data_IF_004281696043
#
_entry.id   IF_004281696043
#
_cell.length_a   1.000
_cell.length_b   1.000
_cell.length_c   1.000
_cell.angle_alpha   90.00
_cell.angle_beta   90.00
_cell.angle_gamma   90.00
#
_symmetry.space_group_name_H-M   'P 1'
#
loop_
_entity.id
_entity.type
_entity.pdbx_description
1 polymer ?
#
# COMPACT_ATOMS: atom_id res chain seq x y z
N UNK A 1 23.59 42.09 86.52
CA UNK A 1 21.60 42.60 86.66
C UNK A 1 21.25 42.09 84.95
N UNK A 2 20.05 41.66 85.58
CA UNK A 2 19.84 40.34 84.45
C UNK A 2 19.37 40.49 83.17
N UNK A 3 19.43 39.56 82.04
CA UNK A 3 18.29 39.40 81.32
C UNK A 3 17.56 40.21 80.77
N UNK A 4 17.24 40.27 79.27
CA UNK A 4 15.99 39.89 78.55
C UNK A 4 15.97 39.88 77.20
N UNK A 5 15.58 38.40 77.14
CA UNK A 5 15.18 37.53 75.96
C UNK A 5 14.39 38.38 75.44
N UNK A 6 14.53 38.34 74.44
CA UNK A 6 13.51 39.46 73.24
C UNK A 6 12.70 38.20 73.31
N UNK A 7 11.14 38.85 72.78
CA UNK A 7 10.15 37.83 72.41
C UNK A 7 10.45 37.47 70.85
N UNK A 8 11.33 36.09 70.91
CA UNK A 8 11.42 35.35 69.83
C UNK A 8 9.53 35.20 69.16
N UNK A 9 9.04 35.94 68.31
CA UNK A 9 8.34 36.08 67.51
C UNK A 9 8.52 34.99 66.22
N UNK A 10 7.99 33.56 66.65
CA UNK A 10 8.19 32.59 65.77
C UNK A 10 7.09 32.86 65.29
N UNK A 11 6.94 33.40 63.69
CA UNK A 11 5.85 33.46 62.46
C UNK A 11 6.01 31.68 62.35
N UNK A 12 5.33 31.04 62.50
CA UNK A 12 4.89 29.57 61.68
C UNK A 12 4.51 30.17 60.44
N UNK A 13 5.48 30.00 59.44
CA UNK A 13 4.98 30.11 57.59
C UNK A 13 4.55 28.70 57.57
N UNK A 14 3.40 28.36 57.66
CA UNK A 14 2.85 27.56 57.10
C UNK A 14 3.28 27.19 55.02
N UNK A 15 3.22 26.25 54.73
CA UNK A 15 3.58 25.96 53.26
C UNK A 15 2.28 26.33 53.14
N UNK A 16 2.02 27.01 52.24
CA UNK A 16 0.38 26.90 51.83
C UNK A 16 0.04 28.13 50.99
N UNK A 17 0.75 27.74 49.76
CA UNK A 17 0.19 27.98 49.05
C UNK A 17 0.41 27.01 47.31
N UNK A 18 -0.24 25.72 47.43
CA UNK A 18 0.14 25.08 46.16
C UNK A 18 -0.19 25.58 44.71
N UNK A 19 0.72 26.05 44.19
CA UNK A 19 1.21 26.97 43.00
C UNK A 19 0.35 25.99 42.09
N UNK A 20 -1.12 27.21 41.99
CA UNK A 20 -1.64 26.58 40.84
C UNK A 20 -1.37 25.60 39.69
N UNK A 21 -2.36 24.40 39.71
CA UNK A 21 -1.92 23.22 39.21
C UNK A 21 -1.83 23.20 37.68
N UNK A 22 -0.52 24.31 37.13
CA UNK A 22 -0.11 24.00 35.46
C UNK A 22 -0.76 22.86 34.95
N UNK A 23 -1.53 22.59 34.72
CA UNK A 23 -2.44 21.60 33.55
C UNK A 23 -1.03 21.24 32.97
N UNK A 24 -0.55 20.53 33.51
CA UNK A 24 0.10 19.68 32.63
C UNK A 24 -0.39 18.79 31.55
N UNK A 25 -0.59 19.62 30.23
CA UNK A 25 -1.38 19.32 29.16
C UNK A 25 -0.24 18.09 28.22
N UNK A 26 -0.76 17.30 27.58
CA UNK A 26 0.22 16.38 26.89
C UNK A 26 1.60 17.33 26.21
N UNK A 27 2.44 17.05 26.57
CA UNK A 27 3.58 17.60 26.82
C UNK A 27 4.14 18.13 24.97
N UNK A 28 4.93 19.05 24.41
CA UNK A 28 5.09 19.16 22.99
C UNK A 28 5.56 18.27 22.40
N UNK A 29 6.34 17.76 22.72
CA UNK A 29 6.54 15.80 22.31
C UNK A 29 5.69 15.23 21.57
N UNK A 30 4.47 15.36 22.66
CA UNK A 30 3.26 14.25 22.17
C UNK A 30 2.67 15.00 21.58
N UNK A 31 2.40 16.02 21.73
CA UNK A 31 1.70 16.58 20.48
C UNK A 31 2.47 16.83 19.01
N UNK A 32 4.02 16.86 18.98
CA UNK A 32 4.61 16.95 17.65
C UNK A 32 4.39 15.37 17.00
N UNK A 33 4.14 14.52 17.61
CA UNK A 33 3.87 12.76 17.43
C UNK A 33 2.67 12.82 16.95
N UNK A 34 1.69 13.24 17.63
CA UNK A 34 0.15 13.28 17.37
C UNK A 34 0.58 13.86 16.16
N UNK A 35 0.79 15.17 15.39
CA UNK A 35 0.97 15.62 14.38
C UNK A 35 1.60 15.22 13.69
N UNK A 36 2.68 14.57 13.48
CA UNK A 36 3.72 14.06 12.61
C UNK A 36 2.90 12.46 12.12
N UNK A 37 2.28 12.00 13.32
CA UNK A 37 1.30 10.93 12.67
C UNK A 37 0.24 11.04 11.53
N UNK A 38 -0.34 11.90 12.04
CA UNK A 38 -1.55 12.69 11.13
C UNK A 38 -1.18 13.05 9.53
N UNK A 39 0.16 13.68 9.70
CA UNK A 39 0.62 14.04 8.38
C UNK A 39 0.96 12.97 7.72
N UNK A 40 1.72 12.28 8.28
CA UNK A 40 2.50 10.94 7.88
C UNK A 40 1.22 10.05 7.02
N UNK A 41 0.16 9.64 7.96
CA UNK A 41 -1.31 8.81 7.62
C UNK A 41 -1.54 9.51 6.40
N UNK A 42 -2.05 10.94 6.62
CA UNK A 42 -2.62 11.72 5.27
C UNK A 42 -1.38 11.93 4.06
N UNK A 43 -0.26 11.68 4.33
CA UNK A 43 0.89 11.83 3.39
C UNK A 43 0.51 10.20 2.58
N UNK A 44 0.47 8.97 3.32
CA UNK A 44 0.43 7.87 2.92
C UNK A 44 -0.93 7.27 1.89
N UNK A 45 -2.06 8.21 2.71
CA UNK A 45 -3.56 8.10 2.10
C UNK A 45 -3.41 9.12 0.31
N UNK A 46 -2.49 10.41 0.54
CA UNK A 46 -2.24 10.84 -0.49
C UNK A 46 -1.80 10.08 -1.45
N UNK A 47 -0.21 9.55 -2.03
CA UNK A 47 0.40 8.75 -2.32
C UNK A 47 -0.42 7.51 -2.36
N UNK A 48 -0.93 6.87 -1.78
CA UNK A 48 -1.55 5.60 -1.89
C UNK A 48 -3.09 6.19 -3.17
N UNK A 49 -3.81 7.33 -2.59
CA UNK A 49 -4.60 8.45 -3.12
C UNK A 49 -4.35 8.26 -4.97
N UNK A 50 -2.85 8.84 -4.95
CA UNK A 50 -2.10 8.93 -6.12
C UNK A 50 -1.85 7.42 -6.87
N UNK A 51 -1.69 6.35 -6.38
CA UNK A 51 -1.40 5.37 -6.53
C UNK A 51 -2.96 4.45 -7.20
N UNK A 52 -3.84 5.22 -6.66
CA UNK A 52 -5.17 4.84 -6.73
C UNK A 52 -6.52 5.70 -7.85
N UNK A 53 -6.00 5.85 -8.79
CA UNK A 53 -6.54 7.21 -9.77
C UNK A 53 -7.73 6.13 -9.77
N UNK A 54 -8.64 6.47 -9.22
CA UNK A 54 -9.91 6.08 -9.38
C UNK A 54 -10.26 5.69 -11.17
N UNK A 55 -10.60 4.48 -11.71
CA UNK A 55 -11.07 4.37 -13.04
C UNK A 55 -11.91 5.35 -13.53
N UNK A 56 -12.13 6.20 -14.74
CA UNK A 56 -13.22 6.91 -15.06
C UNK A 56 -14.21 5.81 -15.48
N UNK A 57 -15.24 6.36 -14.88
CA UNK A 57 -16.54 4.99 -15.29
C UNK A 57 -17.08 5.03 -16.53
N UNK A 58 -16.67 4.18 -17.45
CA UNK A 58 -16.84 4.51 -19.23
C UNK A 58 -18.58 4.85 -19.84
N UNK A 59 -18.74 6.62 -20.00
CA UNK A 59 -19.54 6.35 -21.39
C UNK A 59 -18.63 7.11 -22.28
N UNK A 60 -19.54 6.48 -23.15
CA UNK A 60 -19.23 6.42 -24.90
C UNK A 60 -17.41 6.22 -25.60
N UNK A 61 -17.53 5.29 -25.67
CA UNK A 61 -16.89 5.42 -27.51
C UNK A 61 -15.98 6.13 -27.99
N UNK A 62 -14.74 5.06 -28.31
CA UNK A 62 -14.18 5.84 -29.15
C UNK A 62 -12.57 4.79 -29.62
N UNK A 63 -12.09 4.78 -30.66
CA UNK A 63 -11.49 3.60 -31.46
C UNK A 63 -9.93 2.94 -30.67
N UNK A 64 -9.77 2.44 -29.50
CA UNK A 64 -8.94 2.12 -29.14
C UNK A 64 -8.44 0.55 -28.68
N UNK A 65 -9.59 0.17 -29.02
CA UNK A 65 -10.31 -1.19 -28.99
C UNK A 65 -9.17 -2.48 -29.21
N UNK A 66 -8.41 -2.63 -30.76
CA UNK A 66 -7.76 -3.30 -31.33
C UNK A 66 -6.57 -3.52 -30.28
N UNK A 67 -5.16 -2.94 -29.91
CA UNK A 67 -4.61 -3.44 -28.63
C UNK A 67 -4.81 -3.44 -27.60
N UNK A 68 -5.88 -3.20 -26.66
CA UNK A 68 -7.02 -3.43 -25.68
C UNK A 68 -7.68 -4.68 -25.63
N UNK A 69 -8.26 -5.26 -26.96
CA UNK A 69 -8.55 -6.52 -26.55
C UNK A 69 -7.46 -7.86 -26.81
N UNK A 70 -6.50 -7.65 -27.42
CA UNK A 70 -5.22 -8.29 -27.09
C UNK A 70 -5.11 -8.20 -25.60
N UNK A 71 -4.72 -7.08 -24.68
CA UNK A 71 -4.30 -7.33 -23.23
C UNK A 71 -5.51 -8.11 -22.57
N UNK A 72 -6.66 -7.80 -22.96
CA UNK A 72 -8.07 -8.36 -22.27
C UNK A 72 -7.95 -9.52 -22.39
N UNK A 73 -7.52 -10.29 -23.53
CA UNK A 73 -7.58 -11.66 -23.88
C UNK A 73 -6.67 -12.54 -23.11
N UNK A 74 -5.40 -11.91 -23.03
CA UNK A 74 -4.27 -12.14 -22.16
C UNK A 74 -4.72 -12.45 -20.87
N UNK A 75 -5.25 -11.48 -20.27
CA UNK A 75 -5.28 -11.44 -18.83
C UNK A 75 -6.52 -12.49 -18.64
N UNK A 76 -7.52 -12.75 -19.29
CA UNK A 76 -8.70 -13.22 -19.11
C UNK A 76 -8.14 -14.97 -19.51
N UNK A 77 -6.93 -14.94 -20.63
CA UNK A 77 -6.47 -16.54 -20.97
C UNK A 77 -7.45 -17.18 -21.80
N UNK A 78 -7.93 -16.13 -22.62
CA UNK A 78 -8.87 -16.92 -23.39
C UNK A 78 -8.09 -18.12 -24.81
N UNK A 79 -9.13 -19.00 -24.81
CA UNK A 79 -8.48 -19.89 -25.54
C UNK A 79 -8.10 -21.32 -24.69
N UNK A 80 -7.90 -21.43 -23.08
CA UNK A 80 -7.65 -22.24 -22.52
C UNK A 80 -9.04 -23.14 -22.10
N UNK A 81 -8.60 -24.15 -21.38
CA UNK A 81 -9.83 -24.89 -20.94
C UNK A 81 -9.46 -24.37 -19.68
N UNK A 82 -11.28 -24.22 -18.80
CA UNK A 82 -11.27 -23.94 -17.12
C UNK A 82 -9.85 -23.88 -16.32
N UNK A 83 -9.47 -25.39 -16.19
CA UNK A 83 -8.30 -25.73 -15.32
C UNK A 83 -7.05 -25.53 -15.79
N UNK A 84 -6.59 -25.33 -16.93
CA UNK A 84 -5.64 -24.71 -17.48
C UNK A 84 -5.15 -23.00 -17.30
N UNK A 85 -6.48 -22.53 -17.62
CA UNK A 85 -6.70 -20.98 -17.16
C UNK A 85 -6.40 -20.87 -15.86
N UNK A 86 -7.37 -21.12 -15.11
CA UNK A 86 -6.79 -21.12 -13.83
C UNK A 86 -5.26 -21.12 -13.21
N UNK A 87 -5.24 -22.11 -13.58
CA UNK A 87 -3.40 -22.19 -13.42
C UNK A 87 -2.31 -21.45 -14.18
N UNK A 88 -2.97 -20.74 -15.52
CA UNK A 88 -1.86 -19.13 -16.03
C UNK A 88 -2.63 -18.68 -15.05
N UNK A 89 -3.85 -17.86 -14.61
CA UNK A 89 -4.36 -16.61 -14.33
C UNK A 89 -3.41 -17.00 -12.62
N UNK A 90 -3.44 -18.04 -12.12
CA UNK A 90 -2.66 -17.99 -10.51
C UNK A 90 -0.49 -17.79 -10.82
N UNK A 91 -0.01 -18.22 -12.09
CA UNK A 91 1.04 -17.92 -12.38
C UNK A 91 1.08 -15.87 -12.51
N UNK A 92 0.26 -15.77 -13.89
CA UNK A 92 0.39 -14.80 -13.94
C UNK A 92 0.06 -13.20 -12.81
N UNK A 93 -0.57 -14.05 -11.41
CA UNK A 93 -0.47 -13.41 -10.46
C UNK A 93 0.76 -13.49 -9.43
N UNK A 94 1.85 -14.58 -9.67
CA UNK A 94 2.74 -14.94 -8.83
C UNK A 94 3.98 -14.46 -9.32
N UNK A 95 4.12 -14.40 -10.82
CA UNK A 95 5.42 -13.95 -11.57
C UNK A 95 5.13 -12.60 -11.55
N UNK A 96 6.70 -11.65 -11.62
CA UNK A 96 6.90 -10.19 -11.92
C UNK A 96 6.83 -10.43 -12.70
N UNK A 97 6.68 -8.83 -12.99
CA UNK A 97 6.94 -8.43 -14.35
C UNK A 97 8.31 -7.72 -14.80
N UNK A 98 9.64 -8.07 -15.73
CA UNK A 98 10.34 -7.60 -15.21
C UNK A 98 11.06 -5.73 -15.92
N UNK A 99 9.31 -5.00 -16.17
CA UNK A 99 9.94 -4.43 -16.58
C UNK A 99 10.37 -2.48 -15.70
N UNK A 100 11.02 -3.13 -13.98
CA UNK A 100 11.49 -2.48 -13.55
C UNK A 100 10.01 -1.76 -12.59
N UNK A 101 8.55 -2.18 -12.54
CA UNK A 101 7.41 -1.56 -12.41
C UNK A 101 7.06 -2.25 -10.84
N UNK A 102 8.48 -3.41 -10.30
CA UNK A 102 8.03 -4.15 -9.35
C UNK A 102 6.26 -4.56 -8.90
N UNK A 103 5.66 -4.85 -10.13
CA UNK A 103 4.20 -5.14 -10.23
C UNK A 103 3.96 -7.33 -10.68
N UNK A 104 3.36 -7.65 -9.92
CA UNK A 104 2.82 -8.85 -10.28
C UNK A 104 2.61 -8.89 -11.72
N UNK A 105 2.71 -9.82 -13.11
CA UNK A 105 2.35 -9.80 -14.17
C UNK A 105 0.98 -9.39 -14.41
N UNK A 106 0.44 -9.72 -14.01
CA UNK A 106 -1.60 -9.31 -13.67
C UNK A 106 -1.97 -8.22 -13.83
N UNK A 107 -0.97 -7.69 -13.02
CA UNK A 107 -1.03 -6.35 -12.34
C UNK A 107 -0.40 -4.99 -13.14
N UNK A 108 0.86 -5.23 -13.66
CA UNK A 108 1.64 -4.33 -14.47
C UNK A 108 0.45 -4.30 -15.96
N UNK A 109 0.02 -5.84 -16.65
CA UNK A 109 -0.99 -6.03 -17.61
C UNK A 109 -1.93 -4.94 -17.59
N UNK A 110 -2.43 -5.02 -16.10
CA UNK A 110 -3.97 -4.29 -16.39
C UNK A 110 -3.66 -2.42 -15.74
N UNK A 111 -2.53 -2.74 -15.22
CA UNK A 111 -2.15 -0.54 -14.49
C UNK A 111 -1.37 0.21 -15.32
N UNK A 112 -0.50 -0.69 -16.34
CA UNK A 112 0.86 -0.19 -16.83
C UNK A 112 0.69 -0.25 -18.62
N UNK A 113 -0.27 0.53 -19.08
CA UNK A 113 0.08 0.17 -20.84
C UNK A 113 0.99 0.18 -21.71
N UNK A 114 2.59 1.09 -21.08
CA UNK A 114 3.27 1.96 -21.88
C UNK A 114 4.55 0.31 -21.66
N UNK A 115 4.38 -0.88 -20.70
CA UNK A 115 5.19 -1.73 -20.22
C UNK A 115 4.50 -2.85 -21.84
N UNK A 116 5.54 -2.77 -22.43
CA UNK A 116 5.96 -4.05 -23.49
C UNK A 116 6.64 -4.88 -23.35
N UNK A 117 6.75 -5.32 -21.84
CA UNK A 117 7.26 -6.69 -22.10
C UNK A 117 6.80 -7.12 -21.26
N UNK A 118 5.53 -6.78 -20.34
CA UNK A 118 4.16 -7.66 -19.72
C UNK A 118 3.31 -8.44 -20.78
N UNK A 119 2.94 -7.94 -22.19
CA UNK A 119 2.03 -8.56 -22.92
C UNK A 119 2.97 -10.03 -23.19
N UNK A 120 4.53 -9.54 -23.31
CA UNK A 120 5.08 -10.76 -24.15
C UNK A 120 5.51 -11.52 -23.25
N UNK A 121 5.65 -11.93 -22.15
CA UNK A 121 5.98 -12.57 -20.61
C UNK A 121 4.37 -13.40 -21.06
N UNK A 122 3.04 -12.81 -20.82
CA UNK A 122 1.67 -13.23 -20.68
C UNK A 122 1.50 -14.27 -21.67
N UNK A 123 2.56 -13.81 -22.96
CA UNK A 123 1.72 -14.80 -24.24
C UNK A 123 2.70 -16.24 -24.07
N UNK A 124 3.73 -15.74 -23.63
CA UNK A 124 4.76 -16.90 -23.74
C UNK A 124 3.93 -18.18 -22.48
N UNK A 125 3.82 -17.19 -21.19
CA UNK A 125 2.72 -18.18 -20.66
C UNK A 125 1.87 -18.60 -21.08
N UNK A 126 0.95 -18.10 -21.67
CA UNK A 126 -0.22 -18.66 -22.77
C UNK A 126 0.05 -19.67 -22.89
N UNK A 127 0.82 -19.91 -24.31
CA UNK A 127 1.56 -20.75 -25.04
C UNK A 127 1.84 -22.05 -24.35
N UNK A 128 3.12 -22.08 -23.23
CA UNK A 128 2.60 -22.55 -22.37
C UNK A 128 1.99 -23.49 -21.81
N UNK A 129 1.01 -23.02 -21.41
CA UNK A 129 -0.16 -23.10 -20.59
C UNK A 129 -1.14 -23.99 -21.13
N UNK A 130 -1.02 -23.78 -22.83
CA UNK A 130 -1.61 -24.07 -23.99
C UNK A 130 -1.35 -25.40 -24.74
N UNK A 131 -0.02 -25.35 -24.67
CA UNK A 131 0.64 -27.31 -24.56
C UNK A 131 0.92 -27.87 -23.58
N UNK A 132 0.08 -28.98 -23.73
CA UNK A 132 0.24 -29.67 -22.31
C UNK A 132 1.28 -30.39 -22.27
N UNK A 133 2.02 -31.06 -21.51
CA UNK A 133 2.59 -32.05 -21.41
C UNK A 133 2.29 -33.00 -22.22
N UNK A 134 2.49 -33.24 -23.60
CA UNK A 134 2.30 -34.68 -24.36
C UNK A 134 3.17 -35.59 -24.46
N UNK A 135 4.28 -35.72 -23.53
CA UNK A 135 5.23 -36.93 -23.50
C UNK A 135 5.83 -37.65 -22.13
N UNK A 136 4.90 -37.53 -21.10
CA UNK A 136 5.53 -38.37 -20.17
C UNK A 136 4.24 -39.28 -19.68
N UNK A 137 3.96 -40.11 -20.77
CA UNK A 137 2.94 -41.24 -21.04
C UNK A 137 3.59 -42.15 -22.38
N UNK A 138 4.77 -42.31 -22.14
CA UNK A 138 5.24 -43.41 -22.88
C UNK A 138 6.03 -44.56 -21.78
N UNK A 139 5.65 -45.02 -20.75
CA UNK A 139 6.02 -46.43 -20.50
C UNK A 139 6.88 -47.19 -21.26
N UNK A 140 7.77 -48.10 -21.32
CA UNK A 140 7.77 -48.89 -20.29
C UNK A 140 7.82 -48.76 -18.80
#
# INVERSE_FOLDING_TARGET
MPDSIGPGRLRAVGPSEPAKPRRRGPGIAVIAVMVYGLAFVGMLWFFAGKARHPAPRPKAVSPATSLSTNRASLLAGTGLPPLAREEYVGRLVMDCCDCGCDLNLRRCLLSDRSCTRSPELAKDRLQRAASPPELAASAP
#
